data_IF_396446899537
#
_entry.id   IF_396446899537
#
_cell.length_a   1.000
_cell.length_b   1.000
_cell.length_c   1.000
_cell.angle_alpha   90.00
_cell.angle_beta   90.00
_cell.angle_gamma   90.00
#
_symmetry.space_group_name_H-M   'P 1'
#
loop_
_entity.id
_entity.type
_entity.pdbx_description
1 polymer ?
#
# COMPACT_ATOMS: atom_id res chain seq x y z
N UNK A 1 -33.40 -7.17 -6.51
CA UNK A 1 -32.55 -8.10 -5.43
C UNK A 1 -30.41 -7.77 -5.51
N UNK A 2 -29.94 -7.86 -4.65
CA UNK A 2 -28.91 -7.81 -5.04
C UNK A 2 -28.08 -9.18 -4.04
N UNK A 3 -27.92 -9.80 -4.93
CA UNK A 3 -27.22 -11.19 -5.01
C UNK A 3 -26.00 -11.24 -5.37
N UNK A 4 -25.43 -11.95 -3.94
CA UNK A 4 -24.06 -12.14 -3.59
C UNK A 4 -22.91 -12.69 -4.97
N UNK A 5 -22.37 -12.19 -5.78
CA UNK A 5 -20.93 -12.70 -6.55
C UNK A 5 -20.70 -14.00 -6.43
N UNK A 6 -20.13 -14.84 -6.94
CA UNK A 6 -19.68 -16.19 -7.20
C UNK A 6 -18.51 -15.86 -7.60
N UNK A 7 -17.58 -15.34 -7.19
CA UNK A 7 -16.36 -14.79 -7.51
C UNK A 7 -15.45 -15.78 -7.92
N UNK A 8 -15.52 -16.03 -8.92
CA UNK A 8 -14.17 -17.65 -9.43
C UNK A 8 -12.83 -16.80 -9.98
N UNK A 9 -12.84 -15.68 -10.10
CA UNK A 9 -12.22 -15.32 -10.72
C UNK A 9 -11.77 -13.55 -9.83
N UNK A 10 -10.56 -12.73 -9.40
CA UNK A 10 -10.30 -11.54 -9.46
C UNK A 10 -8.95 -10.99 -9.44
N UNK A 11 -8.58 -9.63 -9.60
CA UNK A 11 -7.65 -9.08 -9.79
C UNK A 11 -7.13 -7.74 -8.85
N UNK A 12 -6.01 -7.91 -8.28
CA UNK A 12 -5.69 -6.74 -7.63
C UNK A 12 -4.10 -5.88 -7.87
N UNK A 13 -4.12 -4.87 -8.29
CA UNK A 13 -2.91 -4.29 -8.62
C UNK A 13 -3.03 -2.61 -7.85
N UNK A 14 -1.67 -2.27 -7.29
CA UNK A 14 -1.46 -1.02 -6.70
C UNK A 14 -0.08 -0.85 -7.70
N UNK A 15 -0.43 0.55 -7.77
CA UNK A 15 1.17 1.00 -8.32
C UNK A 15 0.83 2.73 -7.93
N UNK A 16 2.25 3.06 -8.13
CA UNK A 16 2.51 4.82 -8.18
C UNK A 16 2.57 5.44 -9.61
N UNK A 17 2.44 6.39 -9.61
CA UNK A 17 1.99 6.92 -11.22
C UNK A 17 2.58 8.71 -11.04
N UNK A 18 2.69 9.24 -12.06
CA UNK A 18 3.71 10.63 -12.15
C UNK A 18 1.90 10.99 -12.42
N UNK A 19 1.77 12.61 -12.22
CA UNK A 19 0.29 12.99 -11.92
C UNK A 19 -0.30 12.89 -13.59
N UNK A 20 0.26 13.09 -14.65
CA UNK A 20 0.07 12.67 -15.84
C UNK A 20 -0.22 11.29 -16.37
N UNK A 21 0.57 10.12 -16.03
CA UNK A 21 0.36 8.73 -15.96
C UNK A 21 -1.06 8.30 -15.26
N UNK A 22 -1.10 8.81 -14.02
CA UNK A 22 -2.17 8.83 -13.40
C UNK A 22 -3.95 9.03 -13.57
N UNK A 23 -3.85 9.96 -14.81
CA UNK A 23 -4.78 10.64 -15.66
C UNK A 23 -5.22 9.85 -16.18
N UNK A 24 -4.20 9.54 -17.63
CA UNK A 24 -4.07 8.73 -18.74
C UNK A 24 -4.82 7.31 -18.02
N UNK A 25 -4.32 6.87 -16.66
CA UNK A 25 -4.32 5.39 -16.30
C UNK A 25 -6.19 5.51 -16.11
N UNK A 26 -6.59 6.45 -15.20
CA UNK A 26 -7.96 6.50 -14.78
C UNK A 26 -9.06 6.29 -16.57
N UNK A 27 -8.68 7.43 -17.24
CA UNK A 27 -9.20 8.01 -18.34
C UNK A 27 -9.48 6.08 -19.44
N UNK A 28 -8.13 5.58 -19.48
CA UNK A 28 -8.00 4.04 -19.81
C UNK A 28 -8.89 2.93 -19.45
N UNK A 29 -8.71 2.86 -18.45
CA UNK A 29 -9.16 1.74 -17.18
C UNK A 29 -10.79 1.76 -17.04
N UNK A 30 -11.37 3.07 -16.57
CA UNK A 30 -13.01 3.09 -16.82
C UNK A 30 -13.73 2.27 -17.76
N UNK A 31 -13.63 2.24 -19.09
CA UNK A 31 -14.37 1.86 -20.37
C UNK A 31 -14.13 0.39 -19.91
N UNK A 32 -12.98 -0.48 -19.70
CA UNK A 32 -12.63 -1.79 -19.23
C UNK A 32 -12.78 -2.40 -17.79
N UNK A 33 -13.38 -1.62 -17.02
CA UNK A 33 -13.63 -2.02 -15.41
C UNK A 33 -15.53 -2.03 -15.84
N UNK A 34 -16.29 -1.71 -17.07
CA UNK A 34 -17.29 -2.02 -17.20
C UNK A 34 -17.48 -3.57 -17.81
N UNK A 35 -16.71 -4.06 -18.30
CA UNK A 35 -16.62 -5.47 -18.50
C UNK A 35 -16.40 -6.95 -17.48
N UNK A 36 -16.37 -6.38 -16.37
CA UNK A 36 -16.05 -7.02 -15.01
C UNK A 36 -17.16 -7.18 -14.37
N UNK A 37 -17.55 -7.96 -13.68
CA UNK A 37 -18.72 -8.19 -12.67
C UNK A 37 -19.01 -7.10 -11.75
N UNK A 38 -17.38 -7.00 -11.11
CA UNK A 38 -17.41 -5.97 -10.11
C UNK A 38 -15.73 -5.41 -10.31
N UNK A 39 -15.67 -3.77 -9.91
CA UNK A 39 -14.68 -2.99 -10.12
C UNK A 39 -14.54 -1.95 -9.17
N UNK A 40 -13.50 -1.56 -8.52
CA UNK A 40 -12.83 -0.50 -7.94
C UNK A 40 -11.65 0.09 -8.35
N UNK A 41 -11.56 1.14 -8.81
CA UNK A 41 -10.14 1.89 -9.24
C UNK A 41 -10.66 3.13 -8.21
N UNK A 42 -9.13 3.14 -7.23
CA UNK A 42 -8.99 4.48 -6.04
C UNK A 42 -8.18 4.91 -5.96
N UNK A 43 -7.57 6.09 -5.62
CA UNK A 43 -6.48 6.78 -5.72
C UNK A 43 -6.21 6.42 -4.15
N UNK A 44 -4.71 6.58 -3.99
CA UNK A 44 -4.07 6.47 -2.79
C UNK A 44 -2.70 7.45 -2.37
N UNK A 45 -2.31 7.56 -1.45
CA UNK A 45 -1.23 8.57 -0.89
C UNK A 45 -1.71 9.78 -1.04
N UNK A 46 -0.89 10.81 -0.32
CA UNK A 46 -1.45 11.80 -0.16
C UNK A 46 -0.85 13.03 -1.22
N UNK A 47 -1.41 13.65 -0.98
CA UNK A 47 -1.24 15.20 -1.77
C UNK A 47 -0.52 16.03 -0.75
N UNK A 48 0.75 17.44 -1.01
CA UNK A 48 1.01 17.13 -2.37
C UNK A 48 2.39 15.96 -1.54
N UNK A 49 2.54 14.89 -2.71
CA UNK A 49 3.62 13.84 -2.69
C UNK A 49 4.57 14.47 -2.99
N UNK A 50 6.03 14.36 -1.86
CA UNK A 50 7.23 15.02 -2.21
C UNK A 50 7.85 15.10 -3.60
N UNK A 51 7.35 13.56 -4.15
CA UNK A 51 7.82 13.02 -6.20
C UNK A 51 6.55 13.52 -6.92
N UNK A 52 5.61 14.05 -6.34
CA UNK A 52 4.25 14.76 -7.14
C UNK A 52 3.77 13.27 -8.38
N UNK A 53 3.06 12.22 -7.38
CA UNK A 53 3.00 10.87 -7.51
C UNK A 53 1.90 10.77 -6.95
N UNK A 54 1.29 9.97 -7.36
CA UNK A 54 -0.47 9.81 -7.15
C UNK A 54 -0.47 8.53 -7.47
N UNK A 55 -0.89 7.35 -6.31
CA UNK A 55 -1.01 6.00 -6.00
C UNK A 55 -2.26 5.67 -6.64
N UNK A 56 -2.64 4.27 -7.17
CA UNK A 56 -3.65 3.83 -7.84
C UNK A 56 -3.71 2.58 -6.93
N UNK A 57 -4.89 2.11 -6.92
CA UNK A 57 -5.25 0.69 -6.61
C UNK A 57 -6.89 0.10 -7.63
N UNK A 58 -6.24 -0.81 -8.44
CA UNK A 58 -7.46 -1.52 -8.83
C UNK A 58 -7.60 -3.01 -8.30
N UNK A 59 -8.98 -2.86 -7.68
CA UNK A 59 -9.47 -4.19 -7.64
C UNK A 59 -10.69 -4.09 -8.69
N UNK A 60 -10.86 -5.76 -9.37
CA UNK A 60 -11.98 -6.42 -9.87
C UNK A 60 -12.25 -7.61 -9.77
N UNK A 61 -13.28 -8.29 -10.00
CA UNK A 61 -13.83 -9.67 -9.46
C UNK A 61 -15.32 -10.13 -10.59
N UNK A 62 -14.73 -11.13 -11.16
CA UNK A 62 -15.52 -11.83 -12.07
C UNK A 62 -16.03 -12.85 -11.52
N UNK A 63 -17.16 -13.92 -12.22
CA UNK A 63 -17.54 -15.30 -11.96
C UNK A 63 -17.22 -16.14 -12.32
N UNK A 64 -15.87 -16.12 -13.62
CA UNK A 64 -15.10 -16.59 -14.33
C UNK A 64 -13.86 -15.96 -15.08
N UNK A 65 -12.70 -16.24 -15.35
CA UNK A 65 -12.01 -15.50 -15.92
C UNK A 65 -12.16 -14.66 -16.99
N UNK A 66 -12.05 -13.47 -17.09
CA UNK A 66 -12.35 -12.99 -18.03
C UNK A 66 -12.05 -12.82 -19.76
N UNK A 67 -12.15 -12.54 -20.72
CA UNK A 67 -11.40 -12.53 -21.83
C UNK A 67 -10.04 -11.76 -21.72
N UNK A 68 -8.93 -12.44 -22.05
CA UNK A 68 -8.01 -12.17 -22.04
C UNK A 68 -7.17 -11.19 -22.97
N UNK A 69 -8.28 -10.85 -24.00
CA UNK A 69 -7.82 -9.49 -24.66
C UNK A 69 -8.08 -8.26 -23.58
N UNK A 70 -9.38 -8.25 -22.84
CA UNK A 70 -9.68 -7.19 -21.73
C UNK A 70 -8.70 -6.81 -20.52
N UNK A 71 -7.88 -8.27 -20.16
CA UNK A 71 -6.71 -8.32 -19.56
C UNK A 71 -5.72 -7.64 -19.96
N UNK A 72 -5.04 -7.98 -20.95
CA UNK A 72 -4.02 -7.36 -21.58
C UNK A 72 -4.42 -6.21 -21.56
N UNK A 73 -5.60 -5.37 -22.17
CA UNK A 73 -5.95 -3.88 -22.46
C UNK A 73 -5.54 -3.39 -21.01
N UNK A 74 -6.31 -4.21 -19.99
CA UNK A 74 -6.16 -3.69 -18.84
C UNK A 74 -4.81 -3.49 -18.29
N UNK A 75 -4.25 -4.49 -17.99
CA UNK A 75 -2.49 -4.56 -17.97
C UNK A 75 -1.52 -3.66 -18.23
N UNK A 76 -1.90 -3.19 -19.89
CA UNK A 76 -1.44 -2.00 -20.91
C UNK A 76 -1.81 -0.64 -20.04
N UNK A 77 -2.81 -0.77 -20.11
CA UNK A 77 -4.04 0.42 -19.34
C UNK A 77 -3.54 1.34 -18.17
N UNK A 78 -2.89 -0.05 -16.94
CA UNK A 78 -2.54 0.41 -16.11
C UNK A 78 -0.55 0.35 -16.21
N UNK A 79 -0.21 0.30 -16.65
CA UNK A 79 1.17 0.31 -16.88
C UNK A 79 2.11 -0.59 -15.71
N UNK A 80 1.61 -1.96 -16.08
CA UNK A 80 2.44 -3.22 -15.50
C UNK A 80 3.37 -4.22 -16.33
N UNK A 81 2.99 -3.73 -17.55
CA UNK A 81 3.42 -4.59 -18.99
C UNK A 81 4.76 -3.99 -19.38
N UNK A 82 5.99 -3.45 -18.76
CA UNK A 82 7.46 -3.12 -19.11
C UNK A 82 8.63 -4.20 -19.04
N UNK A 83 9.15 -4.03 -19.61
CA UNK A 83 10.94 -4.69 -19.58
C UNK A 83 11.60 -4.87 -18.90
N UNK A 84 11.14 -3.86 -17.88
CA UNK A 84 11.75 -3.71 -16.22
C UNK A 84 10.57 -4.74 -15.34
N UNK A 85 9.31 -4.93 -15.59
CA UNK A 85 8.66 -6.17 -15.14
C UNK A 85 8.77 -7.30 -14.80
N UNK A 86 9.05 -7.59 -13.56
CA UNK A 86 9.12 -9.23 -13.39
C UNK A 86 7.87 -9.90 -13.68
N UNK A 87 7.27 -10.74 -13.66
CA UNK A 87 6.78 -11.57 -14.52
C UNK A 87 6.53 -13.19 -14.06
N UNK A 88 5.07 -13.43 -13.67
CA UNK A 88 4.99 -14.94 -13.33
C UNK A 88 3.81 -15.06 -14.23
N UNK A 89 3.61 -16.02 -15.04
CA UNK A 89 2.24 -16.61 -16.02
C UNK A 89 2.03 -18.05 -15.82
N UNK A 90 0.57 -18.27 -15.19
CA UNK A 90 0.64 -19.65 -15.44
C UNK A 90 -0.14 -20.08 -16.12
N UNK A 91 -0.38 -19.64 -17.38
CA UNK A 91 -1.57 -19.66 -18.18
C UNK A 91 -2.96 -18.57 -18.29
N UNK A 92 -3.34 -19.37 -19.15
CA UNK A 92 -4.63 -18.18 -18.85
C UNK A 92 -6.20 -18.85 -18.02
N UNK A 93 -6.62 -17.68 -17.62
CA UNK A 93 -7.08 -18.20 -16.25
C UNK A 93 -6.79 -18.41 -14.88
N UNK A 94 -5.27 -18.29 -15.52
CA UNK A 94 -4.44 -18.97 -13.96
C UNK A 94 -4.00 -17.58 -13.32
N UNK A 95 -3.16 -17.33 -12.32
CA UNK A 95 -2.47 -16.74 -11.73
C UNK A 95 -1.57 -16.23 -12.67
N UNK A 96 -1.28 -14.87 -12.99
CA UNK A 96 -0.87 -14.06 -13.85
C UNK A 96 -0.17 -13.07 -12.22
N UNK A 97 1.39 -12.71 -12.35
CA UNK A 97 1.88 -11.74 -11.09
C UNK A 97 2.37 -11.34 -11.84
N UNK A 98 2.81 -9.69 -11.48
CA UNK A 98 3.56 -8.77 -12.39
C UNK A 98 4.31 -7.94 -11.07
N UNK A 99 5.81 -7.81 -10.83
CA UNK A 99 6.14 -6.64 -9.91
C UNK A 99 7.13 -6.07 -10.50
N UNK A 100 7.48 -4.54 -10.26
CA UNK A 100 7.67 -3.59 -10.99
C UNK A 100 8.58 -2.97 -9.72
N UNK A 101 10.12 -2.99 -9.35
CA UNK A 101 10.76 -2.32 -8.81
C UNK A 101 11.19 -1.02 -8.86
N UNK A 102 11.26 -0.05 -8.23
CA UNK A 102 11.96 1.58 -8.20
C UNK A 102 13.02 1.54 -8.80
N UNK A 103 13.28 1.99 -9.44
CA UNK A 103 14.90 2.44 -10.40
C UNK A 103 16.13 3.08 -9.61
N UNK A 104 16.80 2.82 -9.45
CA UNK A 104 18.20 3.63 -9.01
C UNK A 104 17.99 3.90 -7.57
N UNK A 105 16.86 3.29 -6.22
CA UNK A 105 16.90 3.36 -5.07
C UNK A 105 17.83 2.75 -4.47
N UNK A 106 18.51 2.98 -2.99
CA UNK A 106 19.37 2.25 -2.81
C UNK A 106 18.79 0.71 -2.15
N UNK A 107 17.77 0.63 -1.55
CA UNK A 107 17.15 -0.50 -1.28
C UNK A 107 15.83 -0.75 -2.29
N UNK A 108 15.82 -1.88 -2.77
CA UNK A 108 14.44 -2.32 -3.57
C UNK A 108 13.37 -2.12 -2.87
N UNK A 109 12.33 -1.34 -3.59
CA UNK A 109 11.10 -0.79 -3.43
C UNK A 109 9.97 -1.44 -4.48
N UNK A 110 8.97 -1.70 -4.07
CA UNK A 110 7.95 -1.79 -5.27
C UNK A 110 7.18 -0.51 -5.84
N UNK A 111 7.68 -0.44 -6.88
CA UNK A 111 6.92 0.50 -7.92
C UNK A 111 5.47 0.07 -8.02
N UNK A 112 4.88 -1.07 -8.45
CA UNK A 112 3.61 -1.12 -8.31
C UNK A 112 3.96 -3.13 -8.79
N UNK A 113 2.74 -3.97 -8.26
CA UNK A 113 2.05 -4.94 -8.62
C UNK A 113 0.70 -5.28 -8.78
N UNK A 114 0.31 -5.80 -9.48
CA UNK A 114 -0.12 -6.76 -10.42
C UNK A 114 -0.70 -8.11 -9.97
N UNK A 115 -1.49 -8.61 -9.53
CA UNK A 115 -2.27 -10.22 -8.89
C UNK A 115 -3.17 -10.49 -9.76
N UNK A 116 -3.70 -11.26 -10.59
CA UNK A 116 -4.89 -11.82 -11.49
C UNK A 116 -4.80 -13.72 -11.49
N UNK A 117 -5.97 -14.04 -11.32
CA UNK A 117 -6.38 -15.28 -10.83
C UNK A 117 -7.27 -15.71 -9.99
N UNK A 118 -7.59 -16.89 -9.90
CA UNK A 118 -8.38 -17.34 -8.70
C UNK A 118 -8.13 -16.44 -7.40
N UNK A 119 -9.21 -16.46 -6.60
CA UNK A 119 -8.90 -15.67 -5.15
C UNK A 119 -8.45 -16.40 -4.46
N UNK A 120 -8.22 -17.98 -4.17
CA UNK A 120 -7.60 -18.61 -3.44
C UNK A 120 -6.25 -18.47 -3.60
N UNK A 121 -5.54 -18.72 -5.16
CA UNK A 121 -3.76 -18.34 -5.44
C UNK A 121 -3.50 -16.79 -4.71
N UNK A 122 -3.98 -15.80 -4.85
CA UNK A 122 -4.21 -14.39 -4.51
C UNK A 122 -3.89 -14.09 -3.23
N UNK A 123 -4.92 -14.54 -1.88
CA UNK A 123 -5.21 -13.87 -1.21
C UNK A 123 -4.02 -13.55 -0.20
N UNK A 124 -2.76 -15.07 -0.10
CA UNK A 124 -1.93 -15.12 1.10
C UNK A 124 -0.59 -13.76 0.66
N UNK A 125 -0.73 -13.39 -0.58
CA UNK A 125 0.41 -12.06 -1.28
C UNK A 125 -0.09 -10.94 -1.10
N UNK A 126 -1.52 -10.54 -1.65
CA UNK A 126 -2.31 -9.66 -1.62
C UNK A 126 -1.88 -8.49 -0.54
N UNK A 127 -2.32 -8.57 0.63
CA UNK A 127 -2.15 -8.04 1.63
C UNK A 127 -0.50 -7.08 1.78
N UNK A 128 0.16 -8.31 1.83
CA UNK A 128 1.52 -7.79 1.78
C UNK A 128 2.15 -6.90 0.84
N UNK A 129 1.92 -7.36 -0.52
CA UNK A 129 2.00 -6.03 -1.75
C UNK A 129 1.68 -5.47 -1.83
N UNK A 130 0.29 -5.26 -1.01
CA UNK A 130 -0.43 -3.78 -1.35
C UNK A 130 0.10 -2.60 -0.18
N UNK A 131 0.85 -3.46 0.50
CA UNK A 131 1.29 -3.05 2.09
C UNK A 131 2.70 -1.96 1.73
N UNK A 132 3.66 -3.15 1.09
CA UNK A 132 4.97 -2.75 0.27
C UNK A 132 4.57 -1.69 -0.88
N UNK A 133 3.94 -2.05 -2.40
CA UNK A 133 3.74 -0.89 -2.86
C UNK A 133 2.98 0.68 -1.94
N UNK A 134 1.97 0.17 -0.99
CA UNK A 134 1.13 1.64 -0.63
C UNK A 134 2.25 2.28 0.06
N UNK A 135 3.08 2.03 0.68
CA UNK A 135 3.82 2.47 2.06
C UNK A 135 5.24 2.53 1.74
N UNK A 136 5.48 2.38 0.20
CA UNK A 136 7.02 2.10 -0.35
C UNK A 136 8.14 1.84 0.48
N UNK A 137 7.56 0.60 0.99
CA UNK A 137 8.27 -0.28 2.05
C UNK A 137 9.48 -0.51 1.38
N UNK A 138 10.71 -0.83 2.09
CA UNK A 138 11.99 -1.47 1.69
C UNK A 138 11.83 -3.07 1.53
N UNK A 139 11.67 -4.01 0.58
CA UNK A 139 11.61 -5.61 0.13
C UNK A 139 12.48 -6.07 0.88
N UNK A 140 11.71 -6.84 1.97
CA UNK A 140 12.54 -7.71 2.77
C UNK A 140 13.64 -9.15 1.91
N UNK A 141 13.36 -9.23 0.89
CA UNK A 141 13.73 -10.21 0.06
C UNK A 141 13.93 -9.62 -1.59
N UNK A 142 14.22 -10.64 -2.40
CA UNK A 142 14.50 -10.16 -4.03
C UNK A 142 13.32 -10.15 -4.23
N UNK A 143 12.79 -9.32 -5.01
CA UNK A 143 11.46 -9.29 -6.04
C UNK A 143 10.49 -10.26 -6.68
N UNK A 144 11.96 -11.05 -7.19
CA UNK A 144 11.66 -12.17 -8.25
C UNK A 144 10.91 -13.28 -7.08
N UNK A 145 11.63 -13.56 -5.86
CA UNK A 145 11.28 -14.70 -4.28
C UNK A 145 9.70 -14.88 -4.28
N UNK A 146 8.86 -12.98 -4.47
CA UNK A 146 7.77 -12.80 -4.27
C UNK A 146 6.27 -13.18 -5.46
N UNK A 147 7.10 -13.48 -6.72
CA UNK A 147 6.43 -14.01 -7.88
C UNK A 147 5.82 -15.31 -8.00
N UNK A 148 6.58 -16.54 -6.77
CA UNK A 148 6.11 -17.44 -6.73
C UNK A 148 4.59 -18.04 -6.23
N UNK A 149 3.76 -18.31 -6.73
CA UNK A 149 2.72 -18.75 -5.71
C UNK A 149 3.02 -19.75 -4.33
N UNK A 150 2.10 -19.52 -3.71
CA UNK A 150 2.49 -19.95 -2.12
C UNK A 150 3.47 -19.60 -1.49
N UNK A 151 4.42 -18.45 -2.01
CA UNK A 151 5.26 -17.76 -0.97
C UNK A 151 3.77 -17.08 -0.07
N UNK A 152 3.95 -17.01 1.18
CA UNK A 152 3.71 -16.07 2.40
C UNK A 152 4.34 -15.00 2.62
N UNK A 153 4.08 -13.63 1.73
CA UNK A 153 4.81 -12.20 2.18
C UNK A 153 5.24 -12.57 3.66
N UNK A 154 4.43 -12.25 4.76
CA UNK A 154 4.59 -12.34 5.56
C UNK A 154 5.45 -13.35 6.49
N UNK A 155 5.82 -14.13 5.99
CA UNK A 155 7.10 -15.20 6.10
C UNK A 155 8.05 -14.60 5.91
N UNK A 156 8.50 -13.71 5.00
CA UNK A 156 9.53 -13.38 4.41
C UNK A 156 9.73 -11.94 5.37
N UNK A 157 9.45 -11.75 6.15
CA UNK A 157 9.48 -10.75 7.05
C UNK A 157 8.81 -9.39 6.62
N UNK A 158 7.32 -9.17 5.93
CA UNK A 158 6.28 -8.48 6.16
C UNK A 158 6.65 -7.68 7.22
N UNK A 159 7.15 -6.12 7.14
CA UNK A 159 6.77 -5.60 8.33
C UNK A 159 5.64 -5.25 9.21
N UNK A 160 5.63 -5.30 10.36
CA UNK A 160 4.78 -5.13 10.94
C UNK A 160 3.53 -4.18 10.56
N UNK A 161 2.61 -4.60 10.83
CA UNK A 161 1.51 -3.56 9.99
C UNK A 161 1.67 -2.10 11.15
N UNK A 162 1.53 -1.03 10.28
CA UNK A 162 1.36 0.03 10.83
C UNK A 162 0.40 0.45 11.91
N UNK A 163 1.13 0.67 13.42
CA UNK A 163 0.87 1.07 14.75
C UNK A 163 -0.35 1.94 14.50
N UNK A 164 -0.88 2.30 15.13
CA UNK A 164 -2.64 2.95 14.92
C UNK A 164 -2.20 4.40 15.01
N UNK A 165 -3.03 5.16 14.15
CA UNK A 165 -2.51 6.47 13.57
C UNK A 165 -3.08 7.55 14.32
N UNK A 166 -1.85 8.16 14.74
CA UNK A 166 -2.28 9.07 15.94
C UNK A 166 -2.67 10.18 15.53
N UNK A 167 -2.39 10.82 13.85
CA UNK A 167 -2.66 12.37 13.84
C UNK A 167 -2.74 11.78 12.25
N UNK A 168 -4.19 11.81 12.45
CA UNK A 168 -4.22 11.92 10.36
C UNK A 168 -4.07 13.02 9.94
N UNK A 169 -4.04 14.52 10.40
CA UNK A 169 -3.73 15.42 9.51
C UNK A 169 -1.88 15.44 9.14
N UNK A 170 -1.22 14.93 9.77
CA UNK A 170 0.31 15.21 9.42
C UNK A 170 1.00 13.87 9.39
N UNK A 171 -0.09 12.52 9.39
CA UNK A 171 0.34 11.56 9.06
C UNK A 171 1.45 10.69 10.39
N UNK A 172 1.14 11.12 10.99
CA UNK A 172 1.90 10.93 12.37
C UNK A 172 1.17 9.80 13.22
N UNK A 173 2.17 8.08 12.82
CA UNK A 173 1.59 7.17 13.30
C UNK A 173 1.97 6.93 15.29
N UNK A 174 1.64 6.43 15.98
CA UNK A 174 1.75 6.48 17.62
C UNK A 174 3.26 5.68 18.04
N UNK A 175 3.23 5.08 16.64
CA UNK A 175 5.25 4.35 16.77
C UNK A 175 5.73 5.76 16.91
N UNK A 176 5.63 6.63 15.52
CA UNK A 176 6.61 7.50 15.22
C UNK A 176 6.42 8.93 16.25
N UNK A 177 5.84 9.13 17.00
CA UNK A 177 4.89 10.00 17.92
C UNK A 177 5.72 9.42 19.73
N UNK A 178 6.10 8.13 19.36
CA UNK A 178 6.81 7.35 20.79
C UNK A 178 7.57 7.40 20.82
N UNK A 179 8.64 7.39 19.37
CA UNK A 179 9.61 7.82 19.13
C UNK A 179 10.05 9.19 18.76
N UNK A 180 9.71 10.05 18.59
CA UNK A 180 9.87 11.39 18.78
C UNK A 180 9.67 11.77 19.98
N UNK A 181 9.09 11.22 21.23
CA UNK A 181 8.84 11.53 22.53
C UNK A 181 9.94 11.10 23.27
N UNK A 182 10.59 9.76 22.97
CA UNK A 182 11.57 8.88 23.64
C UNK A 182 12.79 10.49 23.08
N UNK A 183 13.11 10.63 22.10
CA UNK A 183 14.24 11.84 21.53
C UNK A 183 14.42 13.03 22.13
N UNK A 184 13.73 13.36 23.26
CA UNK A 184 13.23 14.37 24.09
C UNK A 184 13.45 13.72 25.58
N UNK A 185 14.34 15.03 26.34
CA UNK A 185 14.37 14.81 27.67
C UNK A 185 13.65 15.49 28.24
N UNK A 186 13.39 15.43 29.69
CA UNK A 186 12.60 16.54 30.73
C UNK A 186 10.94 16.12 30.58
N UNK A 187 10.55 16.78 31.21
CA UNK A 187 8.73 16.04 31.76
C UNK A 187 8.51 15.99 30.53
N UNK A 188 6.93 15.75 30.92
CA UNK A 188 5.99 15.27 29.65
C UNK A 188 5.92 16.24 28.68
N UNK A 189 5.60 17.55 29.63
CA UNK A 189 5.26 18.91 28.29
C UNK A 189 6.36 19.10 27.84
N UNK A 190 6.88 19.18 28.30
CA UNK A 190 8.78 19.69 27.34
C UNK A 190 9.03 18.38 26.11
N UNK A 191 8.72 17.61 26.71
CA UNK A 191 8.24 16.26 25.40
C UNK A 191 7.57 15.98 24.35
N UNK A 192 6.75 16.40 24.53
CA UNK A 192 5.47 17.12 23.75
C UNK A 192 5.53 18.34 22.89
N UNK A 193 5.76 19.09 23.69
CA UNK A 193 6.89 19.95 22.56
C UNK A 193 7.30 19.74 21.45
N UNK A 194 8.76 19.06 22.21
CA UNK A 194 9.43 18.90 21.11
C UNK A 194 8.86 17.77 19.99
N UNK A 195 7.99 16.89 20.47
CA UNK A 195 7.67 15.72 19.36
C UNK A 195 6.68 16.61 18.43
N UNK A 196 5.89 17.43 18.90
CA UNK A 196 4.98 18.66 18.22
C UNK A 196 5.96 19.44 17.21
N UNK A 197 7.24 19.85 17.23
CA UNK A 197 7.91 20.48 16.44
C UNK A 197 8.44 19.68 15.68
N UNK A 198 9.12 17.88 15.77
CA UNK A 198 9.93 17.23 15.03
C UNK A 198 8.52 16.65 14.03
N UNK A 199 7.26 16.73 14.34
CA UNK A 199 6.51 15.86 13.92
C UNK A 199 5.32 16.82 13.47
N UNK A 200 5.28 17.92 13.95
CA UNK A 200 3.92 18.90 13.40
C UNK A 200 2.72 18.31 13.78
N UNK A 201 2.38 17.37 14.84
CA UNK A 201 1.38 16.85 15.22
C UNK A 201 0.55 17.90 15.96
N UNK A 202 -0.44 17.92 15.27
CA UNK A 202 -1.37 19.00 16.49
C UNK A 202 -1.01 20.39 16.04
N UNK A 203 -0.74 21.00 15.06
CA UNK A 203 -0.58 22.05 14.42
C UNK A 203 -1.96 21.79 13.56
N UNK A 204 -2.84 21.40 13.29
CA UNK A 204 -3.92 21.46 12.32
C UNK A 204 -5.15 21.37 13.25
N UNK A 205 -5.87 20.08 13.31
CA UNK A 205 -7.22 19.90 14.18
C UNK A 205 -6.88 19.59 15.49
N UNK A 206 -5.57 19.52 15.99
CA UNK A 206 -5.43 19.42 17.48
C UNK A 206 -6.17 17.65 18.12
N UNK A 207 -7.16 17.05 17.25
CA UNK A 207 -7.36 15.77 17.76
C UNK A 207 -6.30 15.23 18.65
N UNK A 208 -5.49 14.73 18.21
CA UNK A 208 -4.31 14.14 18.52
C UNK A 208 -3.40 14.19 19.87
N UNK A 209 -3.99 15.81 20.10
CA UNK A 209 -3.12 16.16 21.26
C UNK A 209 -3.48 15.32 22.71
N UNK A 210 -4.84 15.23 22.87
CA UNK A 210 -5.65 14.40 24.23
C UNK A 210 -4.49 13.12 24.69
N UNK A 211 -3.94 12.04 23.04
CA UNK A 211 -3.78 11.01 22.61
C UNK A 211 -1.91 10.87 23.22
N UNK A 212 -1.54 12.21 22.57
CA UNK A 212 0.20 12.30 22.45
C UNK A 212 0.62 12.34 23.50
N UNK A 213 -0.40 13.63 24.45
CA UNK A 213 0.28 13.79 26.00
C UNK A 213 -0.33 12.85 26.94
N UNK A 214 -1.00 11.61 26.58
CA UNK A 214 -0.75 10.45 27.18
C UNK A 214 0.08 9.85 27.23
N UNK A 215 0.49 9.79 26.14
CA UNK A 215 1.69 8.52 25.56
C UNK A 215 2.69 9.03 26.39
N UNK A 216 3.19 10.46 26.59
CA UNK A 216 4.25 11.04 27.09
C UNK A 216 4.25 10.64 28.67
N UNK A 217 2.75 11.07 28.84
CA UNK A 217 2.97 10.53 30.66
C UNK A 217 3.51 9.16 31.05
N UNK A 218 2.52 7.99 29.93
CA UNK A 218 2.91 6.89 30.05
C UNK A 218 4.41 6.14 30.13
N UNK A 219 5.20 7.18 29.31
CA UNK A 219 6.44 6.67 28.74
C UNK A 219 7.60 7.66 30.12
N UNK A 220 6.86 8.59 30.56
CA UNK A 220 7.73 8.95 31.97
C UNK A 220 7.80 7.76 32.98
N UNK A 221 6.51 7.72 33.10
CA UNK A 221 6.35 6.46 34.33
C UNK A 221 7.07 5.20 34.26
N UNK A 222 7.09 4.35 32.49
CA UNK A 222 8.19 3.46 32.60
C UNK A 222 9.21 3.58 33.00
N UNK A 223 10.06 5.10 32.71
CA UNK A 223 11.42 5.23 32.85
C UNK A 223 11.60 5.41 34.51
N UNK A 224 10.61 5.80 35.19
CA UNK A 224 10.89 5.93 36.77
C UNK A 224 10.68 4.64 37.32
N UNK A 225 10.14 3.21 37.22
CA UNK A 225 10.26 1.99 37.23
C UNK A 225 11.52 0.89 36.71
N UNK A 226 12.33 1.69 36.06
CA UNK A 226 13.73 0.52 35.68
C UNK A 226 14.88 1.19 36.25
#
# INVERSE_FOLDING_TARGET
>A
SVEPLAVGWELRAWGWFTQGEAWALRERLQPLLRGLDAALLLPFGREPDTQQELGWMLWAAHAEAPPRELLADALAAFGADDAATLRYDAGPGRSLRLLRVEAGAPEARLRSAWLSGPPAELQPAADALQAWVRERMPLPCAARQLLRPGVDPAQLGAAPPRGPQLCSCMDVSEASAMAALAAADGPPETRVAAAQAATRCGTCCGSCLPRLRRLAAQQAQTLSTT
#
